data_IF_194222840905
#
_entry.id   IF_194222840905
#
_cell.length_a   1.000
_cell.length_b   1.000
_cell.length_c   1.000
_cell.angle_alpha   90.00
_cell.angle_beta   90.00
_cell.angle_gamma   90.00
#
_symmetry.space_group_name_H-M   'P 1'
#
loop_
_entity.id
_entity.type
_entity.pdbx_description
1 polymer ?
#
# COMPACT_ATOMS: atom_id res chain seq x y z
N UNK A 1 12.38 -13.76 -2.09
CA UNK A 1 10.61 -13.21 -1.67
C UNK A 1 10.24 -11.88 -2.59
N UNK A 2 11.79 -11.10 -2.66
CA UNK A 2 11.90 -9.48 -2.72
C UNK A 2 11.26 -9.41 -3.77
N UNK A 3 11.47 -9.86 -5.00
CA UNK A 3 11.21 -9.84 -6.52
C UNK A 3 9.92 -10.06 -6.92
N UNK A 4 9.07 -10.80 -6.49
CA UNK A 4 7.60 -10.66 -6.44
C UNK A 4 6.77 -9.07 -6.27
N UNK A 5 7.00 -9.06 -5.42
CA UNK A 5 6.37 -7.62 -4.61
C UNK A 5 6.62 -6.25 -6.00
N UNK A 6 7.45 -6.08 -6.34
CA UNK A 6 8.35 -5.01 -7.53
C UNK A 6 7.54 -4.97 -8.94
N UNK A 7 7.42 -6.69 -8.82
CA UNK A 7 6.91 -6.58 -10.11
C UNK A 7 5.11 -6.52 -10.45
N UNK A 8 4.68 -6.88 -8.89
CA UNK A 8 3.56 -6.71 -8.87
C UNK A 8 3.25 -5.04 -8.50
N UNK A 9 4.09 -4.31 -8.16
CA UNK A 9 3.61 -2.90 -7.73
C UNK A 9 3.59 -2.49 -8.94
N UNK A 10 4.73 -2.64 -9.56
CA UNK A 10 4.85 -1.58 -11.06
C UNK A 10 3.81 -2.71 -11.92
N UNK A 11 3.49 -3.59 -12.29
CA UNK A 11 2.27 -4.06 -12.95
C UNK A 11 1.11 -3.23 -12.48
N UNK A 12 0.52 -3.03 -11.43
CA UNK A 12 -0.47 -2.36 -10.97
C UNK A 12 0.25 -0.59 -11.64
N UNK A 13 0.91 -0.58 -10.94
CA UNK A 13 1.14 1.26 -11.52
C UNK A 13 0.72 1.18 -12.68
N UNK A 14 1.58 0.26 -13.74
CA UNK A 14 1.66 1.08 -15.29
C UNK A 14 0.35 0.44 -15.58
N UNK A 15 -0.73 -0.40 -15.10
CA UNK A 15 -2.69 -0.70 -15.84
C UNK A 15 -3.10 1.00 -15.90
N UNK A 16 -2.80 1.72 -14.59
CA UNK A 16 -3.14 3.83 -14.29
C UNK A 16 -2.36 4.46 -14.73
N UNK A 17 -1.02 4.09 -15.81
CA UNK A 17 -0.44 4.99 -16.61
C UNK A 17 -0.74 5.18 -17.66
N UNK A 18 -1.08 6.23 -18.49
CA UNK A 18 -0.78 6.35 -20.13
C UNK A 18 0.41 6.55 -20.31
N UNK A 19 1.53 6.57 -19.96
CA UNK A 19 2.99 6.15 -20.91
C UNK A 19 3.59 4.83 -19.52
N UNK A 20 3.76 4.15 -19.54
CA UNK A 20 3.86 2.87 -18.59
C UNK A 20 5.68 2.96 -18.39
N UNK A 21 5.84 3.13 -16.78
CA UNK A 21 7.46 2.99 -16.47
C UNK A 21 8.27 1.63 -16.94
N UNK A 22 9.52 2.04 -16.98
CA UNK A 22 9.90 0.67 -17.62
C UNK A 22 11.10 0.44 -16.13
N UNK A 23 11.71 -0.84 -16.27
CA UNK A 23 12.35 -1.27 -14.91
C UNK A 23 13.33 0.04 -14.35
N UNK A 24 14.00 0.33 -14.89
CA UNK A 24 14.65 1.89 -14.67
C UNK A 24 14.43 3.11 -14.63
N UNK A 25 13.18 3.11 -14.41
CA UNK A 25 12.70 4.25 -14.26
C UNK A 25 11.81 4.62 -12.98
N UNK A 26 12.22 3.94 -11.74
CA UNK A 26 11.63 3.80 -10.74
C UNK A 26 11.54 4.53 -9.73
N UNK A 27 12.38 5.43 -9.86
CA UNK A 27 12.94 6.50 -9.36
C UNK A 27 12.15 8.03 -9.78
N UNK A 28 11.61 7.85 -11.05
CA UNK A 28 10.79 9.00 -11.71
C UNK A 28 9.48 9.46 -10.70
N UNK A 29 9.40 10.95 -10.64
CA UNK A 29 8.18 11.36 -10.45
C UNK A 29 7.03 10.49 -11.48
N UNK A 30 5.81 10.20 -10.77
CA UNK A 30 5.21 9.39 -11.74
C UNK A 30 3.81 10.90 -12.34
N UNK A 31 3.79 12.04 -11.65
CA UNK A 31 3.60 13.34 -12.88
C UNK A 31 3.95 13.62 -14.20
N UNK A 32 5.45 12.88 -14.34
CA UNK A 32 6.15 13.22 -15.51
C UNK A 32 5.40 11.92 -16.39
N UNK A 33 4.86 11.03 -16.03
CA UNK A 33 4.00 10.23 -16.46
C UNK A 33 2.71 9.89 -16.71
N UNK A 34 2.13 11.34 -17.04
CA UNK A 34 1.06 11.43 -16.95
C UNK A 34 0.13 11.38 -15.88
N UNK A 35 0.21 10.91 -14.76
CA UNK A 35 -0.51 10.43 -13.78
C UNK A 35 -1.46 11.33 -13.30
N UNK A 36 -2.58 11.10 -13.26
CA UNK A 36 -3.62 12.19 -12.82
C UNK A 36 -3.89 11.67 -11.10
N UNK A 37 -4.34 12.50 -10.50
CA UNK A 37 -4.72 12.36 -9.22
C UNK A 37 -5.86 11.32 -8.77
N UNK A 38 -6.62 11.31 -10.11
CA UNK A 38 -7.43 9.65 -9.63
C UNK A 38 -6.66 8.98 -10.12
N UNK A 39 -5.79 8.17 -10.95
CA UNK A 39 -5.23 7.43 -10.95
C UNK A 39 -4.17 7.21 -9.82
N UNK A 40 -3.64 7.90 -9.33
CA UNK A 40 -3.04 7.78 -7.74
C UNK A 40 -3.96 7.05 -6.97
N UNK A 41 -5.13 7.60 -6.50
CA UNK A 41 -6.16 6.76 -6.43
C UNK A 41 -6.48 5.56 -5.80
N UNK A 42 -6.64 5.28 -7.69
CA UNK A 42 -6.95 4.17 -8.07
C UNK A 42 -5.77 3.20 -7.87
N UNK A 43 -4.89 3.45 -8.13
CA UNK A 43 -3.80 2.87 -7.77
C UNK A 43 -3.39 2.05 -6.35
N UNK A 44 -3.79 3.10 -5.17
CA UNK A 44 -3.77 2.80 -3.43
C UNK A 44 -4.81 1.77 -3.29
N UNK A 45 -5.95 2.40 -4.14
CA UNK A 45 -7.26 0.85 -3.98
C UNK A 45 -6.72 -0.38 -4.22
N UNK A 46 -6.24 -0.40 -5.72
CA UNK A 46 -5.70 -2.35 -5.92
C UNK A 46 -4.45 -2.37 -5.22
N UNK A 47 -3.28 -1.46 -4.61
CA UNK A 47 -2.26 -2.26 -3.86
C UNK A 47 -3.20 -2.02 -2.60
N UNK A 48 -3.92 -2.02 -2.09
CA UNK A 48 -5.01 -2.28 -0.63
C UNK A 48 -5.69 -3.76 -1.30
N UNK A 49 -6.19 -4.11 -2.13
CA UNK A 49 -6.83 -4.74 -2.22
C UNK A 49 -6.10 -6.32 -2.63
N UNK A 50 -4.74 -5.86 -3.72
CA UNK A 50 -3.79 -7.10 -3.93
C UNK A 50 -2.80 -7.34 -2.84
N UNK A 51 -2.64 -6.95 -1.60
CA UNK A 51 -1.82 -7.14 -0.72
C UNK A 51 -2.13 -7.29 0.35
N UNK A 52 -3.99 -7.02 0.63
CA UNK A 52 -4.48 -7.41 1.56
C UNK A 52 -4.22 -6.24 3.25
N UNK A 53 -3.93 -4.91 3.30
CA UNK A 53 -3.34 -3.72 3.63
C UNK A 53 -4.16 -3.05 3.54
N UNK A 54 -4.45 -2.04 4.84
CA UNK A 54 -4.76 -0.68 4.62
C UNK A 54 -3.67 0.47 4.60
N UNK A 55 -3.90 1.45 3.51
CA UNK A 55 -2.61 2.62 2.95
C UNK A 55 -3.14 3.62 4.53
N UNK A 56 -1.86 3.71 4.56
CA UNK A 56 -1.66 4.65 6.28
C UNK A 56 -2.62 6.11 5.71
N UNK A 57 -3.20 6.61 6.29
CA UNK A 57 -3.69 7.83 5.28
C UNK A 57 -2.56 9.48 5.34
N UNK A 58 -1.64 8.86 6.63
CA UNK A 58 -0.56 10.14 6.34
C UNK A 58 0.13 9.67 5.22
N UNK A 59 0.57 8.95 4.71
CA UNK A 59 0.80 9.05 3.60
C UNK A 59 0.44 8.92 2.22
N UNK A 60 -1.06 9.25 2.68
CA UNK A 60 -2.15 8.98 1.32
C UNK A 60 -1.88 10.62 0.62
N UNK A 61 -0.76 11.52 0.32
CA UNK A 61 -0.66 12.47 -0.79
C UNK A 61 0.70 12.19 -1.56
N UNK A 62 0.00 12.89 -2.56
CA UNK A 62 1.03 13.49 -3.58
C UNK A 62 2.46 13.98 -3.37
N UNK A 63 2.22 14.80 -2.46
CA UNK A 63 3.67 15.32 -1.90
C UNK A 63 4.51 14.10 -1.10
N UNK A 64 4.07 13.18 -0.64
CA UNK A 64 4.58 12.08 0.05
C UNK A 64 5.45 10.85 -0.73
N UNK A 65 4.31 10.66 -1.51
CA UNK A 65 4.02 9.72 -2.43
C UNK A 65 4.44 10.13 -4.33
N UNK A 66 5.54 9.87 -4.83
CA UNK A 66 5.47 10.53 -5.79
C UNK A 66 6.63 9.34 -6.93
N UNK A 67 6.83 8.55 -6.51
CA UNK A 67 7.36 7.32 -7.33
C UNK A 67 7.31 6.13 -7.59
N UNK A 68 7.20 5.18 -8.38
CA UNK A 68 6.95 4.08 -7.93
C UNK A 68 7.89 3.24 -6.60
N UNK A 69 9.00 3.63 -6.81
CA UNK A 69 9.79 3.15 -5.35
C UNK A 69 8.91 3.92 -4.03
N UNK A 70 8.61 4.68 -3.93
CA UNK A 70 7.88 4.82 -2.71
C UNK A 70 6.53 4.03 -2.64
N UNK A 71 5.61 4.10 -3.69
CA UNK A 71 4.76 2.83 -3.07
C UNK A 71 5.08 1.16 -2.96
N UNK A 72 6.16 0.71 -3.60
CA UNK A 72 7.27 -0.19 -2.99
C UNK A 72 7.48 -0.27 -1.33
N UNK A 73 7.96 1.11 -1.35
CA UNK A 73 8.47 1.07 -0.07
C UNK A 73 7.50 1.12 1.14
N UNK A 74 6.02 1.51 1.03
CA UNK A 74 5.17 1.66 1.86
C UNK A 74 4.52 0.00 1.75
N UNK A 75 4.20 -0.28 0.70
CA UNK A 75 4.06 -1.98 0.99
C UNK A 75 4.99 -2.99 1.41
N UNK A 76 5.87 -2.45 1.52
CA UNK A 76 6.92 -3.68 2.00
C UNK A 76 7.11 -3.40 3.69
N UNK A 77 6.92 -2.31 3.71
CA UNK A 77 6.67 -1.70 5.40
C UNK A 77 5.17 -2.72 6.16
N UNK A 78 4.09 -1.88 5.44
CA UNK A 78 3.00 -2.62 5.67
C UNK A 78 3.09 -4.72 5.83
N UNK A 79 3.54 -4.99 4.80
CA UNK A 79 3.80 -6.38 4.97
C UNK A 79 4.93 -6.63 6.11
N UNK A 80 5.64 -6.03 6.60
CA UNK A 80 6.80 -6.48 7.48
C UNK A 80 5.90 -6.39 8.94
N UNK A 81 4.95 -5.14 9.16
CA UNK A 81 4.48 -4.69 10.25
C UNK A 81 3.24 -6.00 10.17
N UNK A 82 2.83 -6.42 9.24
CA UNK A 82 1.49 -7.51 9.31
C UNK A 82 1.84 -8.86 9.94
N UNK A 83 3.31 -8.90 10.82
CA UNK A 83 3.95 -10.03 11.38
C UNK A 83 4.14 -10.16 12.68
N UNK A 84 3.58 -8.41 13.15
CA UNK A 84 3.75 -8.49 14.76
C UNK A 84 2.16 -8.59 15.42
N UNK A 85 1.18 -8.37 14.48
CA UNK A 85 -0.01 -8.52 15.19
C UNK A 85 -0.75 -9.25 15.34
N UNK A 86 -0.41 -10.79 15.14
CA UNK A 86 -0.85 -12.17 15.17
C UNK A 86 -1.03 -12.66 16.70
N UNK A 87 -0.53 -11.73 17.34
CA UNK A 87 -0.54 -12.22 18.84
C UNK A 87 -1.23 -11.48 19.88
N UNK A 88 -2.78 -10.97 19.72
CA UNK A 88 -3.85 -10.84 20.93
C UNK A 88 -4.63 -11.86 20.95
N UNK A 89 -4.48 -12.82 21.19
CA UNK A 89 -5.31 -13.77 21.87
C UNK A 89 -6.00 -13.25 22.74
N UNK A 90 -7.70 -12.87 22.20
CA UNK A 90 -8.68 -12.61 23.15
C UNK A 90 -8.58 -14.02 24.34
N UNK A 91 -8.93 -13.80 25.29
CA UNK A 91 -10.14 -14.23 26.14
C UNK A 91 -10.16 -12.66 27.63
N UNK A 92 -11.09 -12.75 27.95
CA UNK A 92 -12.67 -12.99 28.24
C UNK A 92 -14.06 -12.37 28.60
N UNK A 93 -14.61 -12.71 27.85
CA UNK A 93 -16.19 -12.45 28.80
C UNK A 93 -16.20 -12.22 30.21
N UNK A 94 -16.81 -11.20 30.84
CA UNK A 94 -16.96 -11.53 32.01
C UNK A 94 -18.05 -11.17 32.33
N UNK A 95 -19.08 -11.40 32.29
CA UNK A 95 -20.49 -11.18 32.94
C UNK A 95 -20.41 -11.39 34.34
N UNK A 96 -20.14 -10.28 34.73
CA UNK A 96 -20.53 -9.83 36.57
C UNK A 96 -21.65 -9.11 36.60
N UNK A 97 -23.37 -9.88 36.36
CA UNK A 97 -24.63 -9.21 36.64
C UNK A 97 -24.00 -8.75 37.95
N UNK A 98 -23.88 -7.52 38.78
CA UNK A 98 -24.27 -6.93 40.50
C UNK A 98 -25.32 -5.83 40.62
N UNK A 99 -26.59 -6.45 40.79
CA UNK A 99 -27.77 -6.02 41.55
C UNK A 99 -26.98 -5.94 43.05
N UNK A 100 -26.77 -4.94 43.40
CA UNK A 100 -27.92 -4.21 45.04
C UNK A 100 -27.35 -3.22 45.28
#
# INVERSE_FOLDING_TARGET
>A
MESNYKESVVKIINEHLVNPLLEDEMDLPLEEKELDSIGFIEIVIDLEEKFGFSWPVEKLSSEEIKTADDFLNVVKSQQEDAFDAEFTEHPASEDIEHAE
#
